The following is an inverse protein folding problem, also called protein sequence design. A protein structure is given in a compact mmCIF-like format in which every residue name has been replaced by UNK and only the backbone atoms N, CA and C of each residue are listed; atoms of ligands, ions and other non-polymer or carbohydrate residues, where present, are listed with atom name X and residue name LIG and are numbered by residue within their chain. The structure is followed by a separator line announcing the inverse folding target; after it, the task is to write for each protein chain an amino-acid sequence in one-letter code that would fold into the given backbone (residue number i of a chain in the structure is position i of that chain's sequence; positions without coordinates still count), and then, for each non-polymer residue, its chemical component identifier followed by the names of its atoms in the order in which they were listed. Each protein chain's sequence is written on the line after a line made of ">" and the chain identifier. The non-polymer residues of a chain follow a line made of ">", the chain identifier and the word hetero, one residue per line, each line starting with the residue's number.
data_IF_118435865260
#
_entry.id   IF_118435865260
#
_cell.length_a   1.000
_cell.length_b   1.000
_cell.length_c   1.000
_cell.angle_alpha   90.00
_cell.angle_beta   90.00
_cell.angle_gamma   90.00
#
_symmetry.space_group_name_H-M   'P 1'
#
loop_
_entity.id
_entity.type
_entity.pdbx_description
1 polymer ?
#
# COMPACT_ATOMS: atom_id res chain seq x y z
N UNK A 1 17.93 -18.27 1.46
CA UNK A 1 17.12 -17.27 0.33
C UNK A 1 17.09 -15.85 1.88
N UNK A 2 16.72 -14.68 1.39
CA UNK A 2 17.01 -13.46 2.13
C UNK A 2 15.86 -12.51 2.10
N UNK A 3 15.31 -12.97 3.66
CA UNK A 3 13.41 -12.77 3.41
C UNK A 3 13.82 -10.58 3.70
N UNK A 4 12.28 -10.15 2.49
CA UNK A 4 12.31 -8.77 2.37
C UNK A 4 10.95 -8.58 3.43
N UNK A 5 10.63 -7.78 4.37
CA UNK A 5 9.50 -7.76 5.12
C UNK A 5 9.08 -5.90 4.44
N UNK A 6 8.12 -6.21 3.68
CA UNK A 6 8.01 -4.88 3.09
C UNK A 6 6.87 -4.08 3.82
N UNK A 7 6.79 -2.76 4.52
CA UNK A 7 6.11 -2.06 5.20
C UNK A 7 5.50 -1.44 4.32
N UNK A 8 4.05 -1.45 4.85
CA UNK A 8 3.23 -0.35 3.79
C UNK A 8 2.90 1.07 4.09
N UNK A 9 4.15 2.13 4.26
CA UNK A 9 3.73 3.20 4.53
C UNK A 9 3.08 4.14 3.68
N UNK A 10 3.78 4.30 2.21
CA UNK A 10 2.95 4.91 1.33
C UNK A 10 1.72 4.14 1.29
N UNK A 11 1.57 3.24 1.33
CA UNK A 11 -0.48 2.47 0.91
C UNK A 11 -1.23 2.68 1.76
N UNK A 12 -0.34 2.67 3.42
CA UNK A 12 -1.53 3.43 3.85
C UNK A 12 -2.16 4.85 3.84
N UNK A 13 -1.07 5.10 3.52
CA UNK A 13 -1.86 7.15 2.95
C UNK A 13 -3.18 6.73 2.10
N UNK A 14 -3.04 6.00 1.25
CA UNK A 14 -3.86 6.01 -0.02
C UNK A 14 -5.39 4.76 1.33
N UNK A 15 -5.17 3.64 1.65
CA UNK A 15 -5.64 2.95 2.30
C UNK A 15 -6.27 2.14 1.46
N UNK A 16 -6.23 0.57 1.53
CA UNK A 16 -6.21 -0.47 0.97
C UNK A 16 -8.32 -0.64 1.52
N UNK A 17 -8.97 -0.41 -0.18
CA UNK A 17 -10.52 -0.63 -0.06
C UNK A 17 -10.76 -2.61 0.38
N UNK A 18 -9.84 -3.14 -0.07
CA UNK A 18 -9.70 -5.05 -0.11
C UNK A 18 -10.53 -5.06 1.25
N UNK A 19 -11.80 -5.60 0.77
CA UNK A 19 -12.45 -6.37 2.14
C UNK A 19 -13.27 -5.39 3.41
N UNK A 20 -13.63 -4.06 2.65
CA UNK A 20 -14.09 -3.17 3.92
C UNK A 20 -15.20 -2.26 3.38
N UNK A 21 -15.87 -2.40 3.50
CA UNK A 21 -17.27 -1.32 3.72
C UNK A 21 -17.35 -0.06 3.76
N UNK A 22 -16.10 0.42 4.55
CA UNK A 22 -16.33 1.63 5.01
C UNK A 22 -15.11 2.39 4.65
N UNK A 23 -14.59 3.84 4.00
CA UNK A 23 -13.13 4.58 3.95
C UNK A 23 -12.36 4.38 5.81
N UNK A 24 -11.39 3.63 5.44
CA UNK A 24 -10.49 3.57 6.36
C UNK A 24 -9.97 5.25 7.02
N UNK A 25 -9.51 5.82 8.24
CA UNK A 25 -9.07 6.94 8.54
C UNK A 25 -7.86 7.33 7.89
N UNK A 26 -7.88 8.39 7.49
CA UNK A 26 -6.56 8.85 6.81
C UNK A 26 -5.43 9.09 8.25
N UNK A 27 -4.72 7.95 8.56
CA UNK A 27 -3.21 8.39 9.45
C UNK A 27 -2.66 9.39 9.43
N UNK A 28 -2.02 9.83 10.46
CA UNK A 28 -1.03 11.05 10.23
C UNK A 28 0.29 10.70 9.79
N UNK A 29 1.60 11.27 9.70
CA UNK A 29 2.79 10.36 9.11
C UNK A 29 3.26 9.41 10.69
N UNK A 30 3.08 10.80 11.48
CA UNK A 30 3.49 9.92 13.05
C UNK A 30 2.86 8.92 13.39
N UNK A 31 1.52 8.80 13.62
CA UNK A 31 0.69 7.74 13.52
C UNK A 31 1.22 6.08 12.93
N UNK A 32 1.35 6.49 11.31
CA UNK A 32 2.18 5.83 9.97
C UNK A 32 3.68 5.48 10.73
N UNK A 33 4.65 5.90 11.16
CA UNK A 33 5.71 5.78 11.73
C UNK A 33 5.61 5.25 13.07
N UNK A 34 4.78 5.09 13.63
CA UNK A 34 4.54 4.67 15.27
C UNK A 34 4.23 3.23 14.97
N UNK A 35 3.56 2.84 14.01
CA UNK A 35 2.94 1.74 13.57
C UNK A 35 3.96 0.32 13.07
N UNK A 36 4.46 1.12 11.92
CA UNK A 36 5.68 0.72 11.24
C UNK A 36 6.90 0.51 12.44
N UNK A 37 7.16 1.03 13.17
CA UNK A 37 7.97 0.83 14.43
C UNK A 37 7.56 -0.32 15.56
N UNK A 38 6.61 0.18 15.76
CA UNK A 38 5.61 -1.52 16.87
C UNK A 38 6.20 -2.79 15.73
N UNK A 39 5.32 -2.71 14.75
CA UNK A 39 5.09 -4.14 13.60
C UNK A 39 6.57 -4.48 13.71
N UNK A 40 7.90 -3.55 13.53
CA UNK A 40 8.97 -4.02 13.54
C UNK A 40 9.58 -5.11 15.17
N UNK A 41 8.81 -4.60 16.09
CA UNK A 41 9.13 -5.31 17.55
C UNK A 41 8.32 -6.53 17.19
N UNK A 42 7.17 -6.75 16.49
CA UNK A 42 6.70 -8.23 16.21
C UNK A 42 7.88 -9.05 15.57
N UNK A 43 8.33 -8.78 14.28
CA UNK A 43 8.85 -9.38 13.22
C UNK A 43 10.31 -9.66 13.68
N UNK A 44 10.96 -8.91 14.59
CA UNK A 44 12.50 -9.16 15.22
C UNK A 44 12.25 -10.34 16.19
N UNK A 45 11.00 -10.99 16.27
CA UNK A 45 10.66 -12.34 17.03
C UNK A 45 10.95 -13.69 16.31
N UNK A 46 11.00 -13.45 14.85
CA UNK A 46 10.56 -14.56 13.80
C UNK A 46 11.87 -13.82 12.59
N UNK A 47 12.52 -12.86 12.86
CA UNK A 47 13.63 -12.92 11.74
C UNK A 47 15.02 -12.07 12.58
N UNK A 48 15.78 -12.73 11.69
CA UNK A 48 17.09 -12.10 12.42
C UNK A 48 17.31 -10.80 11.22
N UNK A 49 17.33 -9.38 11.32
CA UNK A 49 17.74 -8.48 10.25
C UNK A 49 19.55 -7.87 10.23
N UNK A 50 19.46 -7.75 9.50
CA UNK A 50 21.69 -7.78 9.26
C UNK A 50 21.47 -7.37 8.05
N UNK A 51 23.05 -7.90 7.82
CA UNK A 51 23.61 -7.15 6.56
C UNK A 51 24.36 -9.00 5.73
N UNK A 52 23.84 -9.78 6.89
CA UNK A 52 24.32 -11.41 6.29
C UNK A 52 23.62 -11.76 5.23
N UNK A 53 23.98 -12.93 4.47
CA UNK A 53 23.81 -13.02 3.63
C UNK A 53 21.90 -14.20 3.43
N UNK A 54 21.60 -14.11 4.64
CA UNK A 54 20.19 -14.78 4.75
C UNK A 54 19.55 -13.61 5.32
N UNK A 55 20.18 -12.37 6.16
CA UNK A 55 19.39 -12.00 7.12
C UNK A 55 18.22 -11.11 6.35
N UNK A 56 16.88 -10.83 7.12
CA UNK A 56 16.17 -10.36 6.76
C UNK A 56 16.22 -8.49 6.43
N UNK A 57 15.64 -8.09 5.24
CA UNK A 57 15.77 -7.09 5.16
C UNK A 57 14.13 -5.88 5.64
N UNK A 58 14.46 -4.93 5.87
CA UNK A 58 13.05 -4.38 6.38
C UNK A 58 12.68 -3.49 5.06
N UNK A 59 12.22 -2.82 4.45
CA UNK A 59 12.40 -2.11 3.41
C UNK A 59 10.66 -1.54 3.58
N UNK A 60 10.29 0.33 3.54
CA UNK A 60 8.82 0.85 3.48
C UNK A 60 8.98 1.44 1.98
N UNK A 61 7.70 0.79 1.32
CA UNK A 61 7.22 1.70 0.22
C UNK A 61 7.14 2.93 -0.10
N UNK A 62 6.92 3.69 1.02
CA UNK A 62 6.86 5.28 1.05
C UNK A 62 8.20 5.87 0.49
N UNK A 63 9.06 4.77 0.29
CA UNK A 63 10.99 5.47 0.06
C UNK A 63 10.64 5.68 -1.50
N UNK A 64 10.13 5.03 -2.22
CA UNK A 64 9.83 5.61 -3.55
C UNK A 64 8.38 5.92 -4.15
N UNK A 65 7.21 5.51 -3.53
CA UNK A 65 5.85 5.92 -3.80
C UNK A 65 5.73 7.88 -3.64
N UNK A 66 6.25 8.21 -2.32
CA UNK A 66 6.39 9.56 -2.35
C UNK A 66 7.20 10.52 -2.93
N UNK A 67 8.13 9.43 -3.89
CA UNK A 67 9.19 10.51 -4.73
C UNK A 67 8.42 10.94 -6.06
N UNK A 68 7.33 9.92 -6.44
CA UNK A 68 6.72 10.02 -7.61
C UNK A 68 5.85 10.99 -7.90
N UNK A 69 5.86 11.71 -8.81
CA UNK A 69 5.08 13.16 -9.13
C UNK A 69 3.74 12.47 -9.90
N UNK A 70 2.94 13.24 -9.35
CA UNK A 70 1.18 12.91 -10.49
C UNK A 70 1.88 12.64 -11.86
N UNK A 71 2.23 13.34 -12.70
CA UNK A 71 2.35 13.51 -14.03
C UNK A 71 3.55 12.46 -14.13
N UNK A 72 4.27 12.37 -13.60
CA UNK A 72 5.74 11.17 -14.04
C UNK A 72 4.53 9.83 -13.64
N UNK A 73 3.70 9.99 -12.47
CA UNK A 73 3.49 8.14 -12.48
C UNK A 73 2.08 7.95 -13.23
N UNK A 74 1.37 9.06 -14.24
CA UNK A 74 0.49 9.10 -15.16
C UNK A 74 0.73 8.13 -16.44
N UNK A 75 2.21 8.88 -16.82
CA UNK A 75 3.13 8.67 -17.99
C UNK A 75 3.67 7.63 -17.63
N UNK A 76 4.33 6.91 -16.81
CA UNK A 76 5.19 5.37 -16.46
C UNK A 76 4.55 4.67 -16.33
N UNK A 77 3.08 4.76 -15.25
CA UNK A 77 2.79 3.25 -15.04
C UNK A 77 1.68 3.58 -15.65
N UNK A 78 0.20 4.92 -15.72
CA UNK A 78 -0.96 4.79 -15.81
C UNK A 78 -1.36 4.47 -16.90
N UNK A 79 0.02 4.07 -18.43
CA UNK A 79 -0.87 3.76 -19.50
C UNK A 79 -0.94 2.14 -19.34
N UNK A 80 -0.39 1.61 -18.96
CA UNK A 80 -0.61 -0.13 -18.73
C UNK A 80 -1.86 -0.15 -17.93
N UNK A 81 -2.75 0.00 -17.81
CA UNK A 81 -4.40 0.53 -16.74
C UNK A 81 -5.16 1.05 -17.70
N UNK A 82 -6.01 0.05 -18.05
CA UNK A 82 -7.29 0.43 -18.49
C UNK A 82 -8.11 0.51 -17.67
N UNK A 83 -9.10 1.41 -17.34
CA UNK A 83 -10.48 1.87 -16.39
C UNK A 83 -11.27 0.73 -16.59
N UNK A 84 -11.50 0.00 -17.65
CA UNK A 84 -12.31 -0.96 -17.93
C UNK A 84 -11.73 -2.60 -17.54
N UNK A 85 -11.04 -2.49 -17.05
CA UNK A 85 -9.81 -3.76 -16.56
C UNK A 85 -10.31 -3.63 -15.18
N UNK A 86 -9.61 -2.30 -14.54
CA UNK A 86 -9.52 -1.76 -13.07
C UNK A 86 -10.84 -1.71 -12.41
N UNK A 87 -12.50 -1.43 -12.83
CA UNK A 87 -13.89 -1.92 -12.82
C UNK A 87 -14.00 -3.32 -12.92
N UNK A 88 -13.05 -4.33 -13.54
CA UNK A 88 -13.66 -5.35 -13.50
C UNK A 88 -13.32 -6.09 -12.14
N UNK A 89 -12.52 -5.94 -10.61
CA UNK A 89 -11.71 -6.45 -10.06
C UNK A 89 -12.90 -6.52 -8.82
N UNK A 90 -13.01 -7.91 -8.34
CA UNK A 90 -14.47 -7.97 -7.37
C UNK A 90 -14.20 -6.97 -6.19
N UNK A 91 -13.32 -6.39 -5.53
CA UNK A 91 -13.44 -5.55 -4.76
C UNK A 91 -14.12 -3.90 -5.12
N UNK A 92 -13.96 -3.58 -6.57
CA UNK A 92 -14.17 -2.19 -6.97
C UNK A 92 -15.69 -2.45 -7.57
N UNK A 93 -15.67 -3.39 -7.88
CA UNK A 93 -17.16 -3.93 -8.54
C UNK A 93 -18.58 -4.18 -7.97
N UNK A 94 -18.13 -4.96 -6.79
CA UNK A 94 -18.75 -5.09 -5.52
C UNK A 94 -19.27 -3.55 -5.13
N UNK A 95 -18.04 -2.65 -4.63
CA UNK A 95 -18.91 -1.15 -4.06
C UNK A 95 -19.69 -0.58 -5.10
N UNK A 96 -19.25 -0.48 -6.56
CA UNK A 96 -20.06 0.04 -7.53
C UNK A 96 -21.45 -0.91 -7.59
N UNK A 97 -21.80 -1.95 -7.31
CA UNK A 97 -23.15 -2.82 -7.52
C UNK A 97 -23.57 -2.48 -6.48
N UNK A 98 -23.21 -2.14 -5.05
CA UNK A 98 -23.93 -1.66 -3.61
C UNK A 98 -24.04 -0.12 -3.90
N UNK A 99 -23.85 0.65 -5.02
CA UNK A 99 -23.61 2.34 -4.52
C UNK A 99 -22.83 2.97 -3.76
N UNK A 100 -21.97 1.95 -3.37
CA UNK A 100 -21.08 2.17 -2.30
C UNK A 100 -20.09 3.39 -2.33
N UNK A 101 -19.75 4.81 -2.42
CA UNK A 101 -19.06 5.51 -2.44
C UNK A 101 -17.22 5.13 -2.66
N UNK A 102 -16.80 5.66 -3.91
CA UNK A 102 -15.66 5.06 -3.69
C UNK A 102 -14.63 6.13 -4.22
N UNK A 103 -13.71 6.59 -3.29
CA UNK A 103 -13.33 7.95 -3.70
C UNK A 103 -11.70 7.42 -4.93
N UNK A 104 -11.99 8.65 -5.56
CA UNK A 104 -10.24 7.99 -6.42
C UNK A 104 -9.49 7.74 -5.83
N UNK A 105 -8.50 8.31 -4.45
CA UNK A 105 -7.60 7.71 -3.94
C UNK A 105 -7.76 6.17 -3.28
N UNK A 106 -9.04 5.49 -3.25
CA UNK A 106 -9.54 4.28 -2.96
C UNK A 106 -9.17 3.38 -4.40
N UNK A 107 -9.81 4.17 -5.50
CA UNK A 107 -9.42 3.38 -6.85
C UNK A 107 -8.08 3.56 -7.42
N UNK A 108 -7.29 4.39 -6.82
CA UNK A 108 -5.83 4.48 -7.54
C UNK A 108 -4.85 3.19 -6.42
N UNK A 109 -5.74 2.72 -5.60
CA UNK A 109 -4.48 1.36 -4.95
C UNK A 109 -4.05 0.18 -5.10
N UNK A 110 -4.86 -0.12 -6.22
CA UNK A 110 -5.37 -1.25 -7.07
C UNK A 110 -4.48 -1.23 -8.24
#
# INVERSE_FOLDING_TARGET
>A
HKPIVLMGGGTTKVGDPTDKDQQRPLLTDAQIQGNIDSIKTVFQRFLTFGDGPTDAVMVNNAEWLESFGYLQFLRDYGVHFTINRMLSFDSVKTRLDREQPMTFLEFNYM
#
